data_IF_851661900146
#
_entry.id   IF_851661900146
#
_cell.length_a   1.000
_cell.length_b   1.000
_cell.length_c   1.000
_cell.angle_alpha   90.00
_cell.angle_beta   90.00
_cell.angle_gamma   90.00
#
_symmetry.space_group_name_H-M   'P 1'
#
loop_
_entity.id
_entity.type
_entity.pdbx_description
1 polymer ?
#
# COMPACT_ATOMS: atom_id res chain seq x y z
N UNK A 1 -0.72 3.04 19.98
CA UNK A 1 -0.31 3.87 19.06
C UNK A 1 0.77 4.47 19.26
N UNK A 2 2.44 4.51 18.92
CA UNK A 2 3.51 5.58 19.33
C UNK A 2 3.00 7.04 18.96
N UNK A 3 3.60 7.94 20.20
CA UNK A 3 2.98 9.29 19.79
C UNK A 3 3.54 9.99 18.71
N UNK A 4 5.01 9.60 18.00
CA UNK A 4 5.04 9.74 16.62
C UNK A 4 4.66 9.22 15.63
N UNK A 5 3.70 8.38 15.55
CA UNK A 5 2.23 8.03 14.37
C UNK A 5 1.36 8.55 15.00
N UNK A 6 1.01 9.36 15.94
CA UNK A 6 -0.36 9.99 15.89
C UNK A 6 -0.14 11.38 15.47
N UNK A 7 1.42 11.81 15.79
CA UNK A 7 1.57 13.37 15.52
C UNK A 7 1.77 12.91 13.49
N UNK A 8 2.43 12.40 13.30
CA UNK A 8 2.22 11.89 11.78
C UNK A 8 0.82 12.23 11.22
N UNK A 9 -0.02 11.34 11.87
CA UNK A 9 -1.08 11.06 11.17
C UNK A 9 -2.08 12.55 10.88
N UNK A 10 -1.70 13.37 12.60
CA UNK A 10 -2.59 14.68 11.99
C UNK A 10 -1.77 15.42 11.49
N UNK A 11 -0.50 15.80 11.29
CA UNK A 11 -0.19 16.10 10.01
C UNK A 11 -0.49 16.07 8.84
N UNK A 12 -0.83 14.61 8.67
CA UNK A 12 -0.81 13.95 7.37
C UNK A 12 -2.43 14.46 6.76
N UNK A 13 -3.23 14.36 7.66
CA UNK A 13 -4.69 15.06 7.46
C UNK A 13 -4.35 16.52 6.95
N UNK A 14 -3.69 17.53 7.93
CA UNK A 14 -4.00 18.60 7.58
C UNK A 14 -3.41 19.06 6.47
N UNK A 15 -2.71 18.40 5.59
CA UNK A 15 -2.26 18.07 4.36
C UNK A 15 -3.09 18.57 2.82
N UNK A 16 -2.91 19.16 2.37
CA UNK A 16 -3.45 19.65 0.92
C UNK A 16 -3.41 18.03 0.17
N UNK A 17 -4.56 18.07 -1.09
CA UNK A 17 -4.74 16.58 -1.69
C UNK A 17 -3.01 16.62 -2.35
N UNK A 18 -2.31 17.33 -2.89
CA UNK A 18 -1.08 17.50 -3.80
C UNK A 18 -0.17 17.04 -2.92
N UNK A 19 0.25 18.28 -1.80
CA UNK A 19 0.57 17.36 -0.27
C UNK A 19 0.80 16.04 -0.22
N UNK A 20 -0.05 15.63 -0.14
CA UNK A 20 -1.09 14.12 0.40
C UNK A 20 -0.08 13.10 -0.59
N UNK A 21 0.03 13.26 -1.68
CA UNK A 21 0.44 12.64 -2.90
C UNK A 21 1.57 12.45 -2.95
N UNK A 22 2.35 14.18 -2.77
CA UNK A 22 3.86 13.78 -2.93
C UNK A 22 4.48 12.84 -2.03
N UNK A 23 3.22 13.46 -0.92
CA UNK A 23 3.89 12.61 0.62
C UNK A 23 4.17 10.81 0.66
N UNK A 24 2.63 10.92 -0.47
CA UNK A 24 2.74 9.31 -0.33
C UNK A 24 3.42 8.54 -1.38
N UNK A 25 4.28 9.35 -2.76
CA UNK A 25 5.18 9.35 -3.29
C UNK A 25 6.68 8.54 -2.77
N UNK A 26 6.83 9.14 -1.84
CA UNK A 26 8.49 9.54 -1.06
C UNK A 26 8.48 8.33 -0.26
N UNK A 27 6.48 7.89 0.86
CA UNK A 27 6.82 6.81 1.57
C UNK A 27 6.27 5.60 0.93
N UNK A 28 5.90 5.78 0.12
CA UNK A 28 5.03 3.81 -0.55
C UNK A 28 6.02 3.89 -1.63
N UNK A 29 7.22 2.62 -0.96
CA UNK A 29 7.82 1.81 -2.63
C UNK A 29 6.72 0.79 -3.06
N UNK A 30 6.36 1.31 -4.57
CA UNK A 30 5.60 0.94 -5.12
C UNK A 30 6.06 1.00 -6.82
N UNK A 31 5.26 -0.12 -7.26
CA UNK A 31 5.42 0.44 -8.66
C UNK A 31 5.44 1.98 -9.75
N UNK A 32 5.77 1.70 -10.56
CA UNK A 32 5.55 3.43 -10.93
C UNK A 32 3.77 3.63 -11.19
N UNK A 33 3.35 4.86 -10.96
CA UNK A 33 1.69 5.40 -11.27
C UNK A 33 1.53 6.29 -10.56
N UNK A 34 0.55 6.60 -10.79
CA UNK A 34 -0.33 7.91 -10.93
C UNK A 34 -1.71 7.56 -9.35
N UNK A 35 -0.99 9.01 -8.32
CA UNK A 35 -2.30 9.10 -7.51
C UNK A 35 -3.42 9.68 -7.74
N UNK A 36 -4.72 9.91 -7.99
CA UNK A 36 -5.94 10.34 -7.94
C UNK A 36 -6.59 10.54 -7.27
N UNK A 37 -7.78 11.76 -7.32
CA UNK A 37 -8.58 12.01 -6.19
C UNK A 37 -10.02 11.57 -6.35
N UNK A 38 -10.68 11.43 -6.11
CA UNK A 38 -12.23 10.55 -6.61
C UNK A 38 -12.68 10.47 -5.01
N UNK A 39 -14.15 11.38 -5.13
CA UNK A 39 -14.82 11.31 -4.03
C UNK A 39 -13.99 11.44 -3.10
N UNK A 40 -12.88 12.62 -2.48
CA UNK A 40 -12.16 12.43 -1.79
C UNK A 40 -11.53 11.74 -1.06
N UNK A 41 -11.38 10.61 -1.45
CA UNK A 41 -10.12 9.48 -1.10
C UNK A 41 -8.96 9.37 -2.39
N UNK A 42 -8.32 8.71 -2.10
CA UNK A 42 -7.08 8.84 -2.69
C UNK A 42 -6.68 7.41 -3.38
N UNK A 43 -6.87 7.26 -4.41
CA UNK A 43 -6.56 5.96 -5.60
C UNK A 43 -4.90 6.11 -6.35
N UNK A 44 -4.48 4.67 -6.20
CA UNK A 44 -3.38 4.97 -7.01
C UNK A 44 -3.81 3.91 -7.97
N UNK A 45 -3.55 4.34 -9.13
CA UNK A 45 -3.27 3.74 -10.47
C UNK A 45 -1.78 3.20 -10.69
N UNK A 46 -1.79 2.29 -10.85
CA UNK A 46 0.04 1.53 -11.59
C UNK A 46 -0.26 2.10 -12.87
N UNK A 47 1.32 2.30 -13.20
CA UNK A 47 1.43 2.33 -14.95
C UNK A 47 1.84 1.44 -15.17
N UNK A 48 1.26 0.55 -16.67
CA UNK A 48 1.65 -0.27 -16.84
C UNK A 48 0.11 -1.47 -17.62
N UNK A 49 0.67 -2.28 -18.34
CA UNK A 49 -0.55 -3.29 -18.93
C UNK A 49 -1.85 -3.43 -17.69
N UNK A 50 -2.71 -3.79 -17.84
CA UNK A 50 -3.74 -3.85 -17.05
C UNK A 50 -3.40 -5.64 -16.67
N UNK A 51 -3.49 -6.01 -15.15
CA UNK A 51 -3.05 -6.98 -14.44
C UNK A 51 -3.51 -7.93 -15.69
N UNK A 52 -2.99 -8.66 -15.64
CA UNK A 52 -2.91 -10.26 -16.32
C UNK A 52 -3.91 -11.25 -15.82
N UNK A 53 -4.51 -11.97 -16.33
CA UNK A 53 -5.60 -13.03 -15.69
C UNK A 53 -4.97 -13.95 -13.92
N UNK A 54 -3.26 -13.64 -14.49
CA UNK A 54 -2.62 -14.54 -13.74
C UNK A 54 -2.32 -13.83 -12.02
N UNK A 55 -1.67 -12.72 -13.01
CA UNK A 55 -1.75 -11.56 -11.40
C UNK A 55 -3.11 -11.37 -10.70
N UNK A 56 -4.21 -11.41 -11.24
CA UNK A 56 -5.66 -11.30 -10.90
C UNK A 56 -5.48 -12.49 -9.71
N UNK A 57 -5.75 -13.31 -10.27
CA UNK A 57 -5.72 -14.32 -9.57
C UNK A 57 -4.81 -14.78 -8.53
N UNK A 58 -3.60 -14.51 -8.20
CA UNK A 58 -2.53 -14.17 -7.26
C UNK A 58 -2.81 -13.23 -6.38
N UNK A 59 -3.58 -12.05 -6.63
CA UNK A 59 -4.33 -10.67 -5.89
C UNK A 59 -5.30 -11.17 -5.13
N UNK A 60 -6.08 -12.11 -5.32
CA UNK A 60 -7.12 -12.42 -5.18
C UNK A 60 -7.05 -13.38 -4.05
N UNK A 61 -6.03 -14.42 -4.46
CA UNK A 61 -5.39 -15.68 -3.63
C UNK A 61 -4.96 -14.99 -1.94
N UNK A 62 -3.78 -14.01 -2.14
CA UNK A 62 -3.01 -13.23 -1.41
C UNK A 62 -4.25 -12.49 -0.14
N UNK A 63 -5.17 -12.03 -1.22
CA UNK A 63 -6.44 -11.35 -0.40
C UNK A 63 -6.85 -12.36 1.05
N UNK A 64 -7.18 -13.17 0.07
CA UNK A 64 -7.96 -14.33 0.83
C UNK A 64 -6.92 -15.11 2.30
N UNK A 65 -5.84 -15.25 1.72
CA UNK A 65 -4.78 -15.82 2.75
C UNK A 65 -5.00 -14.32 4.03
N UNK A 66 -5.10 -13.06 3.58
CA UNK A 66 -4.47 -11.78 4.81
C UNK A 66 -6.12 -11.97 5.79
N UNK A 67 -7.40 -12.07 4.94
CA UNK A 67 -8.63 -12.31 5.26
C UNK A 67 -9.17 -13.42 6.24
N UNK A 68 -8.65 -14.61 5.99
CA UNK A 68 -8.21 -15.63 7.06
C UNK A 68 -7.17 -15.78 8.06
N UNK A 69 -6.26 -14.68 7.46
CA UNK A 69 -5.38 -14.64 8.68
C UNK A 69 -4.35 -16.33 8.64
N UNK A 70 -4.01 -16.52 7.42
CA UNK A 70 -3.09 -17.26 6.98
C UNK A 70 -1.52 -16.64 6.41
N UNK A 71 -1.40 -15.67 7.02
CA UNK A 71 -0.31 -14.60 6.40
C UNK A 71 1.07 -15.58 7.75
N UNK A 72 1.99 -15.53 7.27
CA UNK A 72 3.17 -15.88 8.17
C UNK A 72 3.69 -14.60 8.60
N UNK A 73 3.76 -14.42 9.70
CA UNK A 73 4.59 -12.99 10.42
C UNK A 73 6.16 -13.23 10.01
N UNK A 74 6.14 -11.69 9.29
CA UNK A 74 7.36 -10.88 8.47
C UNK A 74 8.70 -12.12 8.85
N UNK A 75 8.67 -12.20 10.60
CA UNK A 75 10.06 -13.27 11.00
C UNK A 75 10.17 -13.93 10.17
N UNK A 76 8.82 -15.12 10.00
CA UNK A 76 9.24 -15.97 9.38
C UNK A 76 9.29 -16.17 7.47
N UNK A 77 8.88 -15.39 7.03
CA UNK A 77 9.08 -14.80 5.58
C UNK A 77 10.92 -14.74 5.63
N UNK A 78 11.17 -13.58 6.23
CA UNK A 78 12.47 -13.42 6.42
C UNK A 78 13.68 -14.74 6.51
N UNK A 79 13.39 -15.46 7.48
CA UNK A 79 14.08 -16.77 7.62
C UNK A 79 13.73 -18.19 6.42
N UNK A 80 12.70 -18.28 5.68
CA UNK A 80 12.12 -18.82 4.49
C UNK A 80 12.99 -18.42 3.37
N UNK A 81 13.22 -16.84 3.10
CA UNK A 81 13.79 -16.58 2.15
C UNK A 81 15.29 -16.67 2.53
N UNK A 82 15.94 -16.79 3.36
CA UNK A 82 17.39 -16.38 3.63
C UNK A 82 17.99 -15.16 3.07
N UNK A 83 17.78 -14.36 3.57
CA UNK A 83 17.66 -13.06 3.85
C UNK A 83 17.95 -12.60 4.77
#
# INVERSE_FOLDING_TARGET
MSLAIEKLADEFISLTTQEKIEFLKKVIAGPPGEWIELDGKLYFIPEGPPATKEEEETFKKSQLEIETGQGVPLNELRKRLEI
#
